data_IF_135705695401
#
_entry.id   IF_135705695401
#
_cell.length_a   1.000
_cell.length_b   1.000
_cell.length_c   1.000
_cell.angle_alpha   90.00
_cell.angle_beta   90.00
_cell.angle_gamma   90.00
#
_symmetry.space_group_name_H-M   'P 1'
#
loop_
_entity.id
_entity.type
_entity.pdbx_description
1 polymer ?
#
# COMPACT_ATOMS: atom_id res chain seq x y z
N UNK A 1 -39.05 -5.12 0.52
CA UNK A 1 -37.89 -5.80 1.10
C UNK A 1 -37.27 -6.49 1.31
N UNK A 2 -36.66 -6.84 0.00
CA UNK A 2 -35.60 -8.30 0.14
C UNK A 2 -34.42 -7.77 1.24
N UNK A 3 -34.00 -8.96 2.14
CA UNK A 3 -32.47 -8.50 3.05
C UNK A 3 -31.89 -8.55 2.35
N UNK A 4 -30.95 -7.63 2.52
CA UNK A 4 -29.03 -7.00 2.17
C UNK A 4 -28.57 -8.54 2.42
N UNK A 5 -27.71 -8.98 1.15
CA UNK A 5 -27.23 -10.47 1.03
C UNK A 5 -26.27 -9.97 2.69
N UNK A 6 -25.99 -11.24 3.39
CA UNK A 6 -24.80 -10.87 4.36
C UNK A 6 -23.86 -10.83 4.17
N UNK A 7 -23.18 -9.76 3.96
CA UNK A 7 -21.58 -10.07 3.69
C UNK A 7 -20.79 -10.78 4.64
N UNK A 8 -20.08 -11.64 4.63
CA UNK A 8 -19.32 -12.59 4.97
C UNK A 8 -18.11 -11.60 5.57
N UNK A 9 -17.92 -11.56 6.89
CA UNK A 9 -16.70 -10.12 7.24
C UNK A 9 -15.88 -11.76 7.58
N UNK A 10 -14.09 -10.86 7.29
CA UNK A 10 -13.36 -11.29 7.31
C UNK A 10 -12.84 -12.13 8.75
N UNK A 11 -12.36 -13.31 8.78
CA UNK A 11 -12.03 -13.92 9.78
C UNK A 11 -10.59 -13.83 10.28
N UNK A 12 -9.57 -13.35 9.44
CA UNK A 12 -8.31 -12.91 9.75
C UNK A 12 -8.41 -11.81 9.13
N UNK A 13 -7.53 -10.74 10.10
CA UNK A 13 -7.09 -9.36 9.76
C UNK A 13 -5.60 -9.60 9.97
N UNK A 14 -4.48 -9.47 8.90
CA UNK A 14 -3.66 -9.15 9.13
C UNK A 14 -3.15 -7.65 9.51
N UNK A 15 -2.91 -7.35 10.64
CA UNK A 15 -2.18 -6.17 10.47
C UNK A 15 -0.90 -5.51 10.49
N UNK A 16 -1.00 -4.27 10.12
CA UNK A 16 0.17 -3.63 10.27
C UNK A 16 1.60 -3.76 11.15
N UNK A 17 2.50 -4.57 10.80
CA UNK A 17 3.81 -5.16 11.70
C UNK A 17 4.84 -4.28 11.95
N UNK A 18 4.65 -2.83 10.98
CA UNK A 18 5.61 -1.93 11.66
C UNK A 18 6.19 -1.21 10.00
N UNK A 19 7.31 -0.68 10.22
CA UNK A 19 8.25 0.08 9.05
C UNK A 19 8.60 -1.19 7.72
N UNK A 20 8.05 -1.20 6.84
CA UNK A 20 8.01 -2.17 5.62
C UNK A 20 7.77 -3.51 5.43
N UNK A 21 7.00 -3.80 6.70
CA UNK A 21 6.83 -5.40 6.79
C UNK A 21 5.47 -6.09 6.08
N UNK A 22 4.65 -5.05 6.97
CA UNK A 22 3.02 -5.15 6.25
C UNK A 22 3.17 -4.55 4.80
N UNK A 23 3.96 -4.75 3.51
CA UNK A 23 3.45 -3.75 2.54
C UNK A 23 2.15 -4.17 1.45
N UNK A 24 2.16 -3.66 0.59
CA UNK A 24 0.94 -3.33 -0.34
C UNK A 24 0.86 -4.80 -1.09
N UNK A 25 2.28 -6.16 -1.33
CA UNK A 25 1.89 -7.40 -1.63
C UNK A 25 1.22 -7.97 -0.36
N UNK A 26 1.66 -8.16 0.68
CA UNK A 26 1.24 -8.79 1.82
C UNK A 26 -0.28 -8.60 2.31
N UNK A 27 -0.58 -7.24 2.10
CA UNK A 27 -2.22 -6.56 2.16
C UNK A 27 -2.85 -7.32 0.93
N UNK A 28 -2.80 -7.06 0.01
CA UNK A 28 -3.51 -7.86 -1.85
C UNK A 28 -3.28 -9.43 -1.33
N UNK A 29 -2.18 -10.00 -1.19
CA UNK A 29 -2.31 -11.44 -0.39
C UNK A 29 -3.72 -12.01 -0.21
N UNK A 30 -3.20 -11.54 0.64
CA UNK A 30 -4.20 -11.45 2.17
C UNK A 30 -5.83 -11.41 1.71
N UNK A 31 -6.14 -10.23 0.96
CA UNK A 31 -7.50 -9.28 0.47
C UNK A 31 -7.93 -10.59 -0.57
N UNK A 32 -7.08 -11.34 -1.69
CA UNK A 32 -7.31 -12.05 -2.31
C UNK A 32 -8.01 -13.08 -1.74
N UNK A 33 -7.50 -13.76 -0.43
CA UNK A 33 -8.19 -14.69 -0.08
C UNK A 33 -9.24 -14.30 0.65
N UNK A 34 -10.02 -13.33 0.61
CA UNK A 34 -11.55 -12.73 1.21
C UNK A 34 -11.07 -13.04 2.45
N UNK A 35 -9.74 -11.91 3.20
CA UNK A 35 -10.01 -11.67 4.62
C UNK A 35 -9.15 -10.16 4.40
N UNK A 36 -8.85 -9.73 5.30
CA UNK A 36 -8.70 -8.17 5.56
C UNK A 36 -7.22 -8.07 5.20
N UNK A 37 -6.92 -7.32 4.34
CA UNK A 37 -4.94 -7.84 4.55
C UNK A 37 -4.98 -5.66 4.77
N UNK A 38 -4.37 -5.56 6.01
CA UNK A 38 -3.35 -3.89 5.94
C UNK A 38 -2.34 -3.26 5.81
N UNK A 39 -1.90 -2.63 4.79
CA UNK A 39 -0.70 -1.78 4.59
C UNK A 39 -0.15 -1.13 5.31
N UNK A 40 0.76 -1.15 6.44
CA UNK A 40 1.44 -0.49 7.53
C UNK A 40 2.16 0.71 6.60
N UNK A 41 1.33 1.96 7.68
CA UNK A 41 1.69 3.58 7.13
C UNK A 41 2.74 3.70 8.00
N UNK A 42 3.56 3.22 8.71
CA UNK A 42 4.68 3.63 9.67
C UNK A 42 5.89 3.49 8.90
N UNK A 43 5.79 5.12 9.03
CA UNK A 43 7.57 5.98 8.45
C UNK A 43 6.90 5.43 6.85
N UNK A 44 6.23 5.77 6.07
CA UNK A 44 5.94 5.71 4.63
C UNK A 44 7.01 6.78 3.83
N UNK A 45 7.17 7.86 4.44
CA UNK A 45 7.68 8.70 4.09
C UNK A 45 9.33 8.08 3.76
N UNK A 46 9.95 7.35 4.47
CA UNK A 46 11.59 6.54 4.68
C UNK A 46 11.02 5.69 3.67
N UNK A 47 10.40 4.69 4.09
CA UNK A 47 10.33 3.29 2.82
C UNK A 47 10.14 3.90 1.51
N UNK A 48 9.26 5.08 1.07
CA UNK A 48 9.11 5.34 -0.19
C UNK A 48 10.94 6.27 -0.39
N UNK A 49 10.99 7.07 -0.22
CA UNK A 49 12.50 7.61 0.15
C UNK A 49 13.93 6.51 -0.42
N UNK A 50 13.69 5.36 0.59
CA UNK A 50 14.60 4.35 0.51
C UNK A 50 14.53 3.42 -0.61
N UNK A 51 13.13 3.04 -0.94
CA UNK A 51 12.83 2.73 -2.40
C UNK A 51 13.53 3.47 -3.66
N UNK A 52 13.17 4.54 -3.64
CA UNK A 52 13.43 5.38 -4.82
C UNK A 52 15.07 5.40 -5.02
N UNK A 53 15.54 5.51 -3.68
CA UNK A 53 17.66 5.46 -3.59
C UNK A 53 18.08 4.49 -3.40
N UNK A 54 17.39 3.18 -3.78
CA UNK A 54 17.33 1.67 -4.44
C UNK A 54 17.10 1.26 -5.85
N UNK A 55 16.68 2.56 -6.55
CA UNK A 55 16.48 2.34 -7.88
C UNK A 55 15.22 2.11 -8.19
N UNK A 56 14.23 1.94 -7.53
CA UNK A 56 12.48 1.77 -7.68
C UNK A 56 12.63 0.20 -8.10
N UNK A 57 12.75 -1.33 -7.27
CA UNK A 57 12.83 -2.21 -7.96
C UNK A 57 11.43 -2.57 -8.56
N UNK A 58 11.23 -2.98 -9.81
CA UNK A 58 9.50 -2.61 -9.81
C UNK A 58 8.77 -2.01 -10.49
N UNK A 59 9.52 -0.74 -10.51
CA UNK A 59 8.63 0.60 -11.47
C UNK A 59 7.86 1.33 -10.33
N UNK A 60 7.41 0.77 -8.95
CA UNK A 60 5.87 0.92 -8.33
C UNK A 60 5.63 2.14 -7.96
N UNK A 61 6.91 2.82 -6.88
CA UNK A 61 6.85 3.62 -6.38
C UNK A 61 6.77 5.11 -7.09
N UNK A 62 7.33 5.13 -8.22
CA UNK A 62 7.51 5.97 -9.06
C UNK A 62 5.83 6.37 -10.17
N UNK A 63 5.29 4.80 -10.25
CA UNK A 63 4.09 4.34 -10.96
C UNK A 63 3.10 5.30 -9.99
N UNK A 64 3.45 4.46 -8.76
CA UNK A 64 2.25 5.53 -7.96
C UNK A 64 2.65 7.17 -7.45
N UNK A 65 3.57 7.48 -7.74
CA UNK A 65 3.72 9.09 -7.47
C UNK A 65 3.42 9.98 -9.07
N UNK A 66 3.62 9.06 -10.53
CA UNK A 66 2.75 9.16 -11.44
C UNK A 66 1.39 9.23 -11.37
N UNK A 67 0.59 8.94 -10.93
CA UNK A 67 -0.68 8.55 -10.27
C UNK A 67 -1.10 9.76 -9.21
N UNK A 68 0.16 10.53 -8.64
CA UNK A 68 -0.58 11.02 -7.52
C UNK A 68 -0.97 12.25 -7.74
N UNK A 69 -2.51 12.18 -6.91
CA UNK A 69 -3.36 13.60 -7.63
C UNK A 69 -2.82 15.20 -7.36
N UNK A 70 -1.20 15.17 -6.53
CA UNK A 70 -0.73 16.27 -6.50
C UNK A 70 0.76 16.50 -7.04
N UNK A 71 0.48 16.54 -8.60
CA UNK A 71 1.64 16.58 -8.89
C UNK A 71 2.86 16.96 -8.96
N UNK A 72 2.81 17.98 -8.37
CA UNK A 72 3.97 19.17 -7.99
C UNK A 72 4.81 18.69 -6.54
N UNK A 73 3.91 17.87 -6.07
CA UNK A 73 4.72 16.75 -4.70
C UNK A 73 5.25 16.00 -5.13
N UNK A 74 4.99 14.73 -5.63
CA UNK A 74 5.08 13.84 -6.60
C UNK A 74 6.73 14.26 -7.12
N UNK A 75 6.64 15.16 -8.21
CA UNK A 75 7.93 16.07 -8.66
C UNK A 75 8.89 16.59 -7.78
N UNK A 76 8.65 17.15 -6.99
CA UNK A 76 9.75 17.45 -6.09
C UNK A 76 10.76 16.08 -5.45
N UNK A 77 9.53 14.78 -5.24
CA UNK A 77 10.51 14.01 -4.53
C UNK A 77 11.11 12.77 -5.42
N UNK A 78 11.00 12.80 -6.87
CA UNK A 78 11.33 12.24 -7.79
C UNK A 78 12.39 13.02 -8.23
N UNK A 79 12.73 14.16 -8.10
CA UNK A 79 13.62 15.00 -8.80
C UNK A 79 15.25 15.64 -7.75
N UNK A 80 14.65 15.02 -6.73
CA UNK A 80 15.42 15.45 -5.82
C UNK A 80 16.80 14.28 -5.24
#
# INVERSE_FOLDING_TARGET
MSPAPLVRLPVVIQGGMGVGVSSWQLANAVARTGQLGVVSGTALDVVVARRLQDGDPGGHVQRALADFPLPDVARRVVDA
#
